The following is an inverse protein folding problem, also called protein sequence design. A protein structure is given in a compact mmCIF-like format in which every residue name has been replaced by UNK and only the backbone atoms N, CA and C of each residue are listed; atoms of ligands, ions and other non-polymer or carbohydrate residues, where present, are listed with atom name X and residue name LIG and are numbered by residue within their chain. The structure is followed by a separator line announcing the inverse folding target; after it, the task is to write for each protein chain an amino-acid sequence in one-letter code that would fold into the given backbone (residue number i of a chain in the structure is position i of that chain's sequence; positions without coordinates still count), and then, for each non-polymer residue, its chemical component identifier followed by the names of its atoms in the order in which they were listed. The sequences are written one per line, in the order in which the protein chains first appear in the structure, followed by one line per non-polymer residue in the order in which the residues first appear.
data_IF_401102842366
#
_entry.id   IF_401102842366
#
_cell.length_a   1.000
_cell.length_b   1.000
_cell.length_c   1.000
_cell.angle_alpha   90.00
_cell.angle_beta   90.00
_cell.angle_gamma   90.00
#
_symmetry.space_group_name_H-M   'P 1'
#
loop_
_entity.id
_entity.type
_entity.pdbx_description
1 polymer ?
#
# COMPACT_ATOMS: atom_id res chain seq x y z
N UNK A 1 -26.56 -20.54 11.26
CA UNK A 1 -25.50 -21.20 11.32
C UNK A 1 -24.58 -20.74 9.94
N UNK A 2 -23.33 -20.20 10.41
CA UNK A 2 -22.52 -20.08 9.19
C UNK A 2 -21.26 -21.36 8.82
N UNK A 3 -21.45 -22.11 8.13
CA UNK A 3 -20.63 -23.13 7.92
C UNK A 3 -19.40 -23.06 7.16
N UNK A 4 -18.71 -22.31 7.58
CA UNK A 4 -17.05 -21.90 7.54
C UNK A 4 -16.29 -23.12 6.49
N UNK A 5 -17.14 -23.32 5.38
CA UNK A 5 -16.04 -24.03 4.45
C UNK A 5 -14.30 -23.49 4.42
N UNK A 6 -13.69 -24.51 5.30
CA UNK A 6 -11.97 -24.31 4.76
C UNK A 6 -11.72 -23.99 3.54
N UNK A 7 -12.65 -24.78 2.44
CA UNK A 7 -11.82 -24.62 1.29
C UNK A 7 -12.18 -22.97 0.29
N UNK A 8 -12.78 -21.95 0.80
CA UNK A 8 -13.40 -20.61 0.39
C UNK A 8 -12.00 -19.90 0.94
N UNK A 9 -11.09 -20.47 1.99
CA UNK A 9 -10.58 -19.41 2.88
C UNK A 9 -8.94 -20.24 1.78
N UNK A 10 -8.76 -20.91 1.52
CA UNK A 10 -7.55 -20.95 0.77
C UNK A 10 -7.43 -20.38 -0.92
N UNK A 11 -8.56 -20.47 -1.34
CA UNK A 11 -8.96 -19.88 -2.88
C UNK A 11 -9.21 -18.09 -2.57
N UNK A 12 -9.39 -17.60 -1.46
CA UNK A 12 -9.61 -16.73 -1.27
C UNK A 12 -8.02 -15.91 -0.40
N UNK A 13 -6.97 -16.52 0.29
CA UNK A 13 -5.82 -16.43 0.31
C UNK A 13 -4.79 -16.78 -1.05
N UNK A 14 -4.98 -17.60 -1.94
CA UNK A 14 -4.46 -17.05 -3.09
C UNK A 14 -4.79 -16.04 -4.09
N UNK A 15 -5.81 -15.00 -3.71
CA UNK A 15 -5.88 -14.21 -4.67
C UNK A 15 -5.34 -13.22 -4.06
N UNK A 16 -5.08 -13.28 -2.53
CA UNK A 16 -3.76 -11.98 -2.11
C UNK A 16 -2.39 -11.84 -2.31
N UNK A 17 -2.11 -10.68 -2.92
CA UNK A 17 -0.63 -10.02 -3.45
C UNK A 17 -0.47 -9.33 -2.01
N UNK A 18 0.71 -10.13 -1.69
CA UNK A 18 1.44 -9.66 0.04
C UNK A 18 2.94 -9.40 -0.36
N UNK A 19 3.32 -8.32 0.05
CA UNK A 19 4.76 -7.51 -0.03
C UNK A 19 4.70 -6.93 1.44
N UNK A 20 5.83 -7.28 1.99
CA UNK A 20 5.80 -6.65 3.27
C UNK A 20 7.75 -6.03 3.05
N UNK A 21 8.04 -4.88 2.69
CA UNK A 21 9.02 -3.81 2.74
C UNK A 21 9.46 -3.67 4.14
N UNK A 22 10.84 -4.01 4.16
CA UNK A 22 11.70 -3.08 5.69
C UNK A 22 12.01 -1.93 5.60
N UNK A 23 12.02 -1.67 4.36
CA UNK A 23 12.62 -0.08 3.78
C UNK A 23 11.56 0.78 3.15
N UNK A 24 12.33 2.16 3.14
CA UNK A 24 10.91 3.37 2.33
C UNK A 24 11.34 2.92 1.05
N UNK A 25 13.16 2.46 0.62
CA UNK A 25 13.03 2.45 -0.68
C UNK A 25 12.35 1.18 -1.39
N UNK A 26 12.37 0.26 -0.73
CA UNK A 26 12.17 -1.62 -0.37
C UNK A 26 10.22 -1.08 -0.91
N UNK A 27 9.42 -0.34 -0.28
CA UNK A 27 7.97 0.18 -0.07
C UNK A 27 8.08 0.91 -1.91
N UNK A 28 8.91 2.03 -1.98
CA UNK A 28 9.05 2.75 -3.33
C UNK A 28 9.14 1.63 -4.30
N UNK A 29 9.93 1.07 -4.51
CA UNK A 29 10.17 -0.31 -6.08
C UNK A 29 9.02 -0.72 -6.31
N UNK A 30 8.30 -1.12 -4.96
CA UNK A 30 7.33 -2.08 -5.06
C UNK A 30 5.80 -1.32 -6.04
N UNK A 31 6.01 0.02 -5.42
CA UNK A 31 4.75 0.73 -5.64
C UNK A 31 5.18 1.14 -7.21
N UNK A 32 6.50 1.30 -7.48
CA UNK A 32 6.79 1.62 -8.74
C UNK A 32 6.21 1.16 -9.97
N UNK A 33 6.83 -0.12 -9.37
CA UNK A 33 6.68 -1.25 -10.18
C UNK A 33 5.00 -1.70 -10.75
N UNK A 34 4.41 -1.90 -9.35
CA UNK A 34 3.22 -2.08 -9.78
C UNK A 34 2.30 -0.96 -10.40
N UNK A 35 2.45 0.56 -10.28
CA UNK A 35 2.22 1.47 -11.15
C UNK A 35 2.77 1.42 -12.73
N UNK A 36 3.70 0.61 -12.74
CA UNK A 36 3.62 0.00 -14.47
C UNK A 36 2.92 -1.42 -14.79
N UNK A 37 2.30 -2.10 -13.93
CA UNK A 37 2.25 -3.40 -14.06
C UNK A 37 0.48 -3.62 -14.40
N UNK A 38 0.12 -3.41 -15.49
CA UNK A 38 -1.29 -3.54 -16.02
C UNK A 38 -1.81 -4.70 -15.96
N UNK A 39 -0.76 -6.11 -15.59
CA UNK A 39 -1.21 -6.81 -15.63
C UNK A 39 -1.68 -8.22 -14.32
N UNK A 40 -0.54 -7.55 -13.54
CA UNK A 40 -1.15 -8.02 -12.42
C UNK A 40 -2.16 -7.34 -11.44
N UNK A 41 -2.29 -6.08 -12.42
CA UNK A 41 -3.62 -5.34 -11.26
C UNK A 41 -4.96 -5.69 -11.79
N UNK A 42 -5.04 -6.13 -12.90
CA UNK A 42 -6.14 -6.04 -14.22
C UNK A 42 -7.55 -6.73 -12.89
N UNK A 43 -7.03 -7.72 -12.73
CA UNK A 43 -7.92 -8.88 -11.74
C UNK A 43 -8.15 -8.31 -10.27
N UNK A 44 -6.86 -6.82 -9.98
CA UNK A 44 -7.51 -6.00 -8.20
C UNK A 44 -7.94 -5.54 -8.57
N UNK A 45 -8.67 -5.55 -7.13
CA UNK A 45 -9.84 -4.47 -6.54
C UNK A 45 -9.36 -3.55 -5.71
N UNK A 46 -8.22 -3.73 -4.51
CA UNK A 46 -8.10 -3.19 -3.29
C UNK A 46 -6.43 -3.09 -3.75
N UNK A 47 -5.73 -1.82 -3.33
CA UNK A 47 -4.57 -1.91 -2.68
C UNK A 47 -4.72 -1.60 -1.54
N UNK A 48 -4.26 -1.85 -0.57
CA UNK A 48 -3.80 -1.87 0.95
C UNK A 48 -2.39 -1.12 1.00
N UNK A 49 -2.09 -0.06 1.50
CA UNK A 49 -0.60 0.13 1.97
C UNK A 49 -1.17 0.71 3.29
N UNK A 50 -0.17 -0.66 4.51
CA UNK A 50 -0.53 -0.51 5.79
C UNK A 50 0.62 0.15 5.98
N UNK A 51 0.11 0.84 7.21
CA UNK A 51 1.45 1.63 7.82
C UNK A 51 2.71 2.66 7.34
N UNK A 52 2.21 2.99 6.62
CA UNK A 52 3.03 3.72 5.70
C UNK A 52 3.94 4.73 6.35
N UNK A 53 3.29 5.72 7.38
CA UNK A 53 3.40 6.60 8.21
C UNK A 53 4.93 6.12 9.48
N UNK A 54 4.88 4.74 9.24
CA UNK A 54 6.21 4.41 9.91
C UNK A 54 7.59 4.80 9.29
N UNK A 55 7.53 4.99 8.33
CA UNK A 55 8.77 5.18 7.62
C UNK A 55 9.36 6.62 7.67
N UNK A 56 8.21 7.17 7.83
CA UNK A 56 8.56 8.96 8.26
C UNK A 56 8.55 9.59 9.64
N UNK A 57 8.39 8.24 10.57
CA UNK A 57 8.55 8.84 12.05
C UNK A 57 9.86 9.60 11.96
N UNK A 58 9.55 10.42 12.91
CA UNK A 58 10.87 11.42 13.31
C UNK A 58 11.52 12.24 12.53
N UNK A 59 10.47 12.23 11.00
CA UNK A 59 11.58 13.27 9.55
C UNK A 59 10.87 14.26 10.19
N UNK A 60 11.79 15.44 10.63
CA UNK A 60 12.05 16.89 10.60
C UNK A 60 12.24 17.72 9.55
N UNK A 61 13.09 17.40 8.36
CA UNK A 61 13.70 17.57 7.16
C UNK A 61 12.34 17.84 5.98
N UNK A 62 12.86 18.94 5.15
CA UNK A 62 11.67 19.24 3.95
C UNK A 62 12.30 18.37 2.98
N UNK A 63 12.98 17.24 2.98
CA UNK A 63 13.09 16.18 2.10
C UNK A 63 12.59 15.12 2.05
N UNK A 64 11.83 14.48 3.70
CA UNK A 64 11.21 13.34 4.29
C UNK A 64 10.02 14.33 3.40
N UNK A 65 9.44 15.05 4.07
CA UNK A 65 8.13 15.54 3.46
C UNK A 65 7.86 15.43 1.81
N UNK A 66 8.84 15.52 1.37
CA UNK A 66 8.55 15.38 -0.27
C UNK A 66 8.29 13.78 -0.55
N UNK A 67 9.55 12.93 -0.03
CA UNK A 67 9.48 12.05 -0.03
C UNK A 67 8.26 10.82 0.18
N UNK A 68 7.73 11.59 1.16
CA UNK A 68 6.08 11.47 1.74
C UNK A 68 5.17 12.01 0.48
N UNK A 69 5.02 13.11 -0.02
CA UNK A 69 3.86 13.60 -1.17
C UNK A 69 4.59 12.60 -2.21
N UNK A 70 5.92 12.10 -3.03
CA UNK A 70 5.87 11.57 -3.54
C UNK A 70 5.50 9.95 -3.48
N UNK A 71 5.46 9.20 -2.58
CA UNK A 71 4.60 7.89 -2.44
C UNK A 71 3.40 8.23 -2.01
N UNK A 72 3.00 9.19 -1.72
CA UNK A 72 1.41 9.10 -1.48
C UNK A 72 0.50 9.58 -3.12
N UNK A 73 1.62 9.52 -3.81
CA UNK A 73 1.32 10.41 -5.19
C UNK A 73 1.27 8.81 -6.21
N UNK A 74 2.37 8.05 -6.07
CA UNK A 74 2.55 6.81 -6.91
C UNK A 74 1.35 5.80 -6.41
N UNK A 75 1.23 5.71 -5.29
CA UNK A 75 0.34 5.10 -4.95
C UNK A 75 -1.45 5.51 -5.10
N UNK A 76 -1.43 6.95 -5.08
CA UNK A 76 -2.56 8.02 -6.07
C UNK A 76 -2.55 7.46 -8.15
N UNK A 77 -1.85 7.48 -8.16
CA UNK A 77 -1.36 7.35 -9.72
C UNK A 77 -2.31 5.74 -9.67
N UNK A 78 -1.56 4.37 -9.02
CA UNK A 78 -1.65 3.13 -9.22
C UNK A 78 -3.69 3.04 -9.04
N UNK A 79 -4.12 3.94 -8.19
CA UNK A 79 -5.30 3.73 -7.98
C UNK A 79 -6.76 4.29 -9.38
N UNK A 80 -5.84 5.71 -9.98
CA UNK A 80 -6.38 5.84 -10.51
C UNK A 80 -5.85 5.41 -12.17
N UNK A 81 -5.05 4.80 -12.62
CA UNK A 81 -4.93 4.12 -13.70
C UNK A 81 -5.44 2.81 -14.00
N UNK A 82 -5.32 2.16 -12.68
CA UNK A 82 -5.60 1.12 -12.31
C UNK A 82 -7.43 0.77 -11.99
N UNK A 83 -7.87 1.69 -11.77
CA UNK A 83 -9.23 1.72 -11.15
C UNK A 83 -9.34 0.84 -10.50
N UNK A 84 -8.65 1.16 -9.32
CA UNK A 84 -8.97 0.55 -8.12
C UNK A 84 -8.66 1.43 -6.73
N UNK A 85 -9.11 0.67 -5.76
CA UNK A 85 -9.74 0.80 -4.57
C UNK A 85 -8.65 1.27 -3.48
N UNK A 86 -8.38 2.37 -3.18
CA UNK A 86 -6.87 2.69 -2.55
C UNK A 86 -7.21 2.37 -0.80
N UNK A 87 -6.91 1.76 0.01
CA UNK A 87 -6.93 1.60 1.77
C UNK A 87 -5.29 2.40 2.05
N UNK A 88 -4.82 3.30 3.08
CA UNK A 88 -3.77 3.97 3.10
C UNK A 88 -4.36 3.80 4.89
N UNK A 89 -3.37 2.84 5.74
CA UNK A 89 -3.96 2.78 6.94
C UNK A 89 -2.44 3.71 7.55
N UNK A 90 -2.51 4.91 8.59
CA UNK A 90 -2.15 5.37 9.27
C UNK A 90 -1.80 5.11 10.87
N UNK A 91 -0.93 4.81 11.58
CA UNK A 91 -0.65 4.62 12.58
C UNK A 91 -1.30 6.21 13.28
N UNK A 92 -1.95 5.63 14.49
CA UNK A 92 -2.72 6.93 15.47
C UNK A 92 -1.38 8.14 16.33
N UNK A 93 -0.07 7.86 16.20
CA UNK A 93 0.64 8.65 16.41
C UNK A 93 1.54 9.40 16.01
N UNK A 94 1.01 9.68 14.45
CA UNK A 94 1.61 10.74 13.74
C UNK A 94 1.27 12.05 13.87
N UNK A 95 0.16 12.27 14.74
CA UNK A 95 -0.48 13.63 15.36
C UNK A 95 0.49 14.71 15.93
N UNK A 96 1.78 14.32 16.30
CA UNK A 96 2.62 15.13 17.34
C UNK A 96 3.84 15.93 16.41
N UNK A 97 3.68 16.06 15.35
CA UNK A 97 4.81 16.54 14.50
C UNK A 97 4.26 17.25 13.15
N UNK A 98 3.21 17.85 13.70
CA UNK A 98 2.66 19.49 12.25
C UNK A 98 2.23 20.06 12.97
#
# INVERSE_FOLDING_TARGET
MLEYRTSEVDVAMQRLLMSSPSTLEQMVHVLSKLETSTEQLADTSVLIVDAVATFFRGCSSKEDFQRWRDVLTIVGNIAVHHNIAKCTVLAKNFRSYV
#
